data_IF_677318656781
#
_entry.id   IF_677318656781
#
_cell.length_a   1.000
_cell.length_b   1.000
_cell.length_c   1.000
_cell.angle_alpha   90.00
_cell.angle_beta   90.00
_cell.angle_gamma   90.00
#
_symmetry.space_group_name_H-M   'P 1'
#
loop_
_entity.id
_entity.type
_entity.pdbx_description
1 polymer ?
#
# COMPACT_ATOMS: atom_id res chain seq x y z
N UNK A 1 -9.60 6.66 11.04
CA UNK A 1 -8.75 7.01 12.22
C UNK A 1 -9.06 8.80 12.39
N UNK A 2 -8.53 8.35 14.29
CA UNK A 2 -9.02 10.57 14.51
C UNK A 2 -7.90 10.88 15.26
N UNK A 3 -7.71 11.96 14.07
CA UNK A 3 -6.34 13.15 14.78
C UNK A 3 -7.14 14.19 15.61
N UNK A 4 -5.98 14.23 16.61
CA UNK A 4 -6.48 15.01 17.87
C UNK A 4 -4.80 15.94 17.50
N UNK A 5 -4.95 16.80 17.89
CA UNK A 5 -3.87 17.76 17.85
C UNK A 5 -4.03 18.85 18.85
N UNK A 6 -2.73 19.38 19.66
CA UNK A 6 -2.79 20.39 20.62
C UNK A 6 -1.32 21.05 20.85
N UNK A 7 -1.51 22.20 21.45
CA UNK A 7 -0.17 23.10 21.41
C UNK A 7 0.66 22.35 23.32
N UNK A 8 1.67 21.95 23.06
CA UNK A 8 2.55 21.52 24.34
C UNK A 8 3.54 21.73 24.44
N UNK A 9 4.36 22.24 25.35
CA UNK A 9 5.95 23.38 25.60
C UNK A 9 6.06 23.50 24.15
N UNK A 10 5.48 24.68 23.41
CA UNK A 10 6.13 25.10 22.22
C UNK A 10 5.64 23.86 21.22
N UNK A 11 5.41 23.25 20.80
CA UNK A 11 5.16 22.08 20.15
C UNK A 11 3.52 21.96 19.98
N UNK A 12 3.16 21.87 18.36
CA UNK A 12 2.14 20.77 17.97
C UNK A 12 2.33 19.45 17.97
N UNK A 13 1.67 19.23 18.85
CA UNK A 13 1.60 17.80 19.26
C UNK A 13 0.25 16.78 18.59
N UNK A 14 0.39 15.83 17.36
CA UNK A 14 -0.39 15.15 16.68
C UNK A 14 -1.07 13.53 17.17
N UNK A 15 -1.60 13.88 18.05
CA UNK A 15 -2.30 12.06 18.51
C UNK A 15 -2.73 11.71 17.26
N UNK A 16 -2.95 10.47 16.97
CA UNK A 16 -3.42 9.42 15.82
C UNK A 16 -4.15 8.25 16.46
N UNK A 17 -5.45 8.84 16.77
CA UNK A 17 -6.36 7.37 17.23
C UNK A 17 -7.01 6.34 16.59
N UNK A 18 -6.16 5.27 16.58
CA UNK A 18 -6.39 4.06 15.77
C UNK A 18 -7.47 3.16 16.05
N UNK A 19 -8.26 2.39 15.45
CA UNK A 19 -9.56 1.20 15.99
C UNK A 19 -8.80 0.13 16.55
N UNK A 20 -9.12 -0.54 17.24
CA UNK A 20 -9.04 -1.54 18.50
C UNK A 20 -8.99 -2.48 17.42
N UNK A 21 -7.78 -3.50 17.46
CA UNK A 21 -7.57 -4.51 16.83
C UNK A 21 -9.12 -5.73 17.20
N UNK A 22 -9.68 -5.38 18.69
CA UNK A 22 -10.53 -6.64 19.81
C UNK A 22 -11.70 -5.73 19.12
N UNK A 23 -12.25 -5.14 18.03
CA UNK A 23 -13.63 -3.97 17.87
C UNK A 23 -14.66 -4.51 17.71
N UNK A 24 -15.65 -4.48 18.07
CA UNK A 24 -17.04 -5.32 18.16
C UNK A 24 -17.90 -4.85 16.61
N UNK A 25 -17.16 -3.91 15.93
CA UNK A 25 -18.10 -3.25 14.82
C UNK A 25 -16.75 -3.67 13.75
N UNK A 26 -15.65 -3.92 13.70
CA UNK A 26 -14.90 -4.04 12.96
C UNK A 26 -14.12 -5.20 12.91
N UNK A 27 -13.54 -5.71 11.36
CA UNK A 27 -13.03 -7.23 11.45
C UNK A 27 -11.10 -6.35 11.69
N UNK A 28 -10.74 -7.60 12.22
CA UNK A 28 -9.07 -7.25 12.21
C UNK A 28 -8.81 -7.10 11.22
N UNK A 29 -9.01 -7.51 9.98
CA UNK A 29 -8.27 -7.36 8.65
C UNK A 29 -8.62 -5.82 8.03
N UNK A 30 -10.28 -5.15 8.32
CA UNK A 30 -10.54 -4.16 8.45
C UNK A 30 -9.79 -2.95 9.30
N UNK A 31 -9.54 -3.06 10.10
CA UNK A 31 -8.30 -2.69 11.08
C UNK A 31 -6.85 -2.33 10.73
N UNK A 32 -6.62 -3.50 10.00
CA UNK A 32 -5.32 -3.49 9.78
C UNK A 32 -5.26 -2.40 8.37
N UNK A 33 -6.30 -2.37 7.65
CA UNK A 33 -6.25 -2.13 6.27
C UNK A 33 -6.35 -0.50 6.55
N UNK A 34 -7.38 -0.10 7.18
CA UNK A 34 -7.40 1.21 8.47
C UNK A 34 -6.09 1.88 8.64
N UNK A 35 -5.07 1.18 8.87
CA UNK A 35 -4.12 1.84 9.80
C UNK A 35 -3.03 1.63 8.59
N UNK A 36 -3.13 0.80 8.06
CA UNK A 36 -2.16 0.60 6.71
C UNK A 36 -1.94 1.86 5.72
N UNK A 37 -3.41 2.03 5.28
CA UNK A 37 -3.69 2.97 4.25
C UNK A 37 -2.93 4.84 5.08
N UNK A 38 -3.04 4.83 6.00
CA UNK A 38 -3.23 6.49 7.11
C UNK A 38 -1.48 6.13 6.95
N UNK A 39 -0.91 4.85 7.02
CA UNK A 39 0.58 4.88 7.42
C UNK A 39 1.16 5.35 6.22
N UNK A 40 0.92 4.57 4.75
CA UNK A 40 1.14 4.80 3.40
C UNK A 40 0.93 6.32 3.51
N UNK A 41 -0.01 6.62 3.19
CA UNK A 41 -0.52 7.88 2.83
C UNK A 41 0.39 9.12 3.51
N UNK A 42 0.48 8.92 4.83
CA UNK A 42 1.10 10.16 5.81
C UNK A 42 2.49 9.74 5.20
N UNK A 43 3.32 8.73 5.36
CA UNK A 43 4.63 8.46 4.82
C UNK A 43 5.02 9.11 3.17
N UNK A 44 3.76 8.63 1.98
CA UNK A 44 4.51 9.56 0.73
C UNK A 44 4.20 10.97 1.06
N UNK A 45 3.22 11.66 1.79
CA UNK A 45 3.44 13.31 2.57
C UNK A 45 4.68 13.12 3.24
N UNK A 46 5.47 12.84 3.01
CA UNK A 46 6.95 12.71 4.12
C UNK A 46 6.15 13.27 5.54
N UNK A 47 5.14 12.93 6.19
CA UNK A 47 4.94 12.95 6.89
C UNK A 47 5.71 12.34 8.57
N UNK A 48 6.57 12.05 9.29
CA UNK A 48 7.03 10.84 9.84
C UNK A 48 6.28 10.97 11.55
N UNK A 49 6.36 9.55 12.30
CA UNK A 49 5.71 9.58 13.41
C UNK A 49 7.21 9.56 14.30
N UNK A 50 6.79 10.32 15.28
CA UNK A 50 8.26 10.39 16.27
C UNK A 50 8.05 9.26 17.09
N UNK A 51 7.07 8.30 17.12
CA UNK A 51 6.58 7.10 17.53
C UNK A 51 5.32 6.44 17.52
N UNK A 52 5.12 5.46 18.46
CA UNK A 52 3.91 4.93 18.62
C UNK A 52 3.71 4.26 20.00
N UNK A 53 1.93 4.67 20.27
CA UNK A 53 1.89 3.72 21.74
C UNK A 53 1.36 2.50 21.74
N UNK A 54 1.80 1.43 22.31
CA UNK A 54 0.62 0.66 22.58
C UNK A 54 0.10 0.67 24.09
N UNK A 55 -1.49 0.13 24.14
CA UNK A 55 -1.79 0.35 25.20
C UNK A 55 -2.64 -0.98 25.99
N UNK A 56 -2.07 -1.38 27.13
CA UNK A 56 -2.45 -2.53 27.71
C UNK A 56 -3.10 -2.19 28.70
N UNK A 57 -3.84 -3.16 29.01
CA UNK A 57 -4.85 -2.68 30.16
C UNK A 57 -4.20 -3.71 31.32
N UNK A 58 -3.61 -3.13 32.58
CA UNK A 58 -3.17 -4.11 33.80
C UNK A 58 -3.95 -4.78 34.86
N UNK A 59 -5.42 -4.58 34.38
CA UNK A 59 -6.62 -5.15 35.03
C UNK A 59 -6.47 -6.53 34.22
N UNK A 60 -6.71 -6.86 33.02
CA UNK A 60 -6.51 -8.06 32.14
C UNK A 60 -5.42 -9.15 32.71
N UNK A 61 -5.97 -10.29 33.62
CA UNK A 61 -4.92 -11.20 34.70
C UNK A 61 -4.23 -11.89 33.61
N UNK A 62 -4.51 -12.35 32.24
CA UNK A 62 -3.20 -12.58 31.18
C UNK A 62 -3.50 -12.21 29.75
N UNK A 63 -1.98 -12.01 29.40
CA UNK A 63 -2.22 -11.95 27.88
C UNK A 63 -2.87 -13.49 26.90
N UNK A 64 -3.89 -13.42 27.11
CA UNK A 64 -4.61 -14.33 26.11
C UNK A 64 -5.20 -14.36 25.13
N UNK A 65 -4.69 -15.47 24.21
CA UNK A 65 -5.47 -15.39 22.80
C UNK A 65 -5.08 -14.07 21.55
N UNK A 66 -5.88 -13.18 21.79
CA UNK A 66 -6.80 -12.18 20.65
C UNK A 66 -5.47 -10.67 21.52
N UNK A 67 -4.90 -10.90 22.33
CA UNK A 67 -3.84 -9.79 22.87
C UNK A 67 -2.74 -10.32 22.45
N UNK A 68 -2.05 -11.50 22.33
CA UNK A 68 -1.19 -12.04 21.87
C UNK A 68 -0.91 -11.60 20.44
N UNK A 69 -1.96 -12.26 19.29
CA UNK A 69 -2.19 -12.34 18.24
C UNK A 69 -1.64 -10.70 17.84
N UNK A 70 -2.69 -9.66 18.74
CA UNK A 70 -2.59 -8.56 18.33
C UNK A 70 -1.25 -7.38 18.45
N UNK A 71 -0.47 -8.28 19.67
CA UNK A 71 1.02 -7.64 20.15
C UNK A 71 1.85 -8.19 18.89
N UNK A 72 1.73 -9.56 18.07
CA UNK A 72 2.26 -10.32 17.41
C UNK A 72 2.30 -9.38 15.52
N UNK A 73 0.99 -8.99 15.10
CA UNK A 73 0.76 -8.39 14.14
C UNK A 73 1.15 -6.82 14.68
N UNK A 74 1.26 -6.29 15.45
CA UNK A 74 1.69 -4.93 16.25
C UNK A 74 3.36 -4.63 15.77
N UNK A 75 3.94 -6.31 16.36
CA UNK A 75 5.40 -5.97 15.89
C UNK A 75 5.62 -6.12 14.40
N UNK A 76 5.07 -7.13 13.73
CA UNK A 76 4.85 -6.92 11.96
C UNK A 76 5.01 -5.76 11.54
N UNK A 77 3.96 -4.80 12.17
CA UNK A 77 3.55 -3.68 11.64
C UNK A 77 5.08 -2.64 11.64
N UNK A 78 5.36 -2.69 13.34
CA UNK A 78 6.67 -1.59 13.18
C UNK A 78 7.81 -2.30 12.56
N UNK A 79 7.94 -3.47 12.34
CA UNK A 79 9.74 -4.02 12.58
C UNK A 79 10.55 -3.73 13.67
N UNK A 80 11.96 -4.19 13.75
CA UNK A 80 13.00 -3.91 14.77
C UNK A 80 13.14 -2.43 14.88
N UNK A 81 13.65 -2.28 14.25
CA UNK A 81 14.71 -0.86 14.10
C UNK A 81 13.64 0.33 14.34
N UNK A 82 12.11 0.10 14.31
CA UNK A 82 11.51 1.84 14.72
C UNK A 82 10.98 1.02 16.39
N UNK A 83 11.65 -0.11 16.83
CA UNK A 83 11.23 -0.18 18.34
C UNK A 83 11.38 0.32 19.39
N UNK A 84 12.65 1.38 19.04
CA UNK A 84 12.95 2.48 19.99
C UNK A 84 12.39 3.80 20.17
N UNK A 85 11.26 3.39 19.03
CA UNK A 85 10.43 4.78 19.14
C UNK A 85 9.08 4.46 19.70
N UNK A 86 9.22 2.85 20.16
CA UNK A 86 7.49 2.52 20.53
C UNK A 86 7.72 2.92 22.43
N UNK A 87 6.30 3.31 22.39
CA UNK A 87 6.05 3.14 24.10
C UNK A 87 5.20 1.99 24.44
N UNK A 88 5.38 0.89 25.53
CA UNK A 88 4.56 0.20 25.76
C UNK A 88 3.84 1.02 27.14
N UNK A 89 2.42 1.08 27.04
CA UNK A 89 2.07 1.99 28.34
C UNK A 89 1.09 1.09 29.21
N UNK A 90 1.09 0.46 30.13
CA UNK A 90 0.06 -0.03 30.96
C UNK A 90 -0.73 0.60 31.63
N UNK A 91 -2.26 0.16 31.52
CA UNK A 91 -3.41 1.51 31.81
C UNK A 91 -4.35 0.75 32.68
N UNK A 92 -5.02 1.40 33.81
CA UNK A 92 -5.95 0.60 34.58
C UNK A 92 -5.16 0.75 35.99
N UNK A 93 -4.51 1.41 36.10
CA UNK A 93 -3.53 0.77 37.34
C UNK A 93 -4.55 0.89 38.66
N UNK A 94 -5.80 1.84 38.95
CA UNK A 94 -6.37 1.91 40.04
C UNK A 94 -7.53 0.93 39.89
N UNK A 95 -7.29 0.17 39.17
CA UNK A 95 -8.15 -1.31 39.00
C UNK A 95 -7.88 -2.22 40.12
N UNK A 96 -6.67 -2.49 40.01
CA UNK A 96 -5.53 -3.81 40.64
C UNK A 96 -4.65 -3.04 42.14
N UNK A 97 -4.64 -3.81 42.54
CA UNK A 97 -3.60 -3.43 43.76
C UNK A 97 -2.51 -3.54 43.06
N UNK A 98 -1.31 -2.57 43.88
CA UNK A 98 -0.04 -2.48 43.57
C UNK A 98 0.89 -3.71 43.40
N UNK A 99 0.65 -4.53 44.10
CA UNK A 99 1.50 -5.50 44.52
C UNK A 99 1.33 -6.65 42.69
N UNK A 100 -0.20 -6.52 42.66
CA UNK A 100 -0.64 -7.63 41.38
C UNK A 100 0.09 -6.83 40.07
N UNK A 101 -0.43 -5.25 40.07
CA UNK A 101 0.13 -4.45 38.91
C UNK A 101 1.56 -4.89 39.01
N UNK A 102 2.09 -5.01 39.70
CA UNK A 102 3.89 -4.65 39.29
C UNK A 102 4.20 -6.27 39.23
N UNK A 103 3.41 -7.60 39.60
CA UNK A 103 4.11 -8.18 39.34
C UNK A 103 3.47 -9.05 37.71
N UNK A 104 2.25 -8.32 37.39
CA UNK A 104 1.62 -7.94 35.70
C UNK A 104 3.02 -7.81 34.76
N UNK A 105 3.34 -6.45 35.63
CA UNK A 105 4.05 -5.42 34.95
C UNK A 105 5.47 -6.51 34.89
N UNK A 106 5.72 -7.04 35.45
CA UNK A 106 7.25 -7.71 35.62
C UNK A 106 6.91 -8.88 34.70
N UNK A 107 5.90 -9.69 34.32
CA UNK A 107 5.54 -10.58 33.53
C UNK A 107 5.70 -9.93 31.90
N UNK A 108 5.08 -8.82 31.53
CA UNK A 108 5.25 -8.18 30.78
C UNK A 108 6.49 -7.91 29.88
N UNK A 109 7.31 -7.31 31.10
CA UNK A 109 8.54 -7.52 30.55
C UNK A 109 9.49 -8.36 30.83
N UNK A 110 9.76 -9.66 31.19
CA UNK A 110 10.34 -10.41 31.30
C UNK A 110 10.34 -11.49 30.29
N UNK A 111 8.79 -11.73 29.68
CA UNK A 111 8.50 -13.12 28.70
C UNK A 111 9.02 -12.48 27.62
N UNK A 112 9.55 -13.33 26.54
CA UNK A 112 10.10 -12.48 24.98
C UNK A 112 9.52 -12.90 24.24
N UNK A 113 7.95 -13.68 24.94
CA UNK A 113 6.61 -13.54 23.66
C UNK A 113 5.60 -12.35 23.68
N UNK A 114 5.78 -11.60 25.19
CA UNK A 114 5.22 -10.69 25.60
C UNK A 114 5.88 -9.08 24.98
N UNK A 115 6.40 -8.71 26.11
CA UNK A 115 7.19 -7.31 25.64
C UNK A 115 8.73 -7.33 26.10
N UNK A 116 9.02 -8.58 26.01
CA UNK A 116 10.54 -8.43 26.76
C UNK A 116 11.33 -8.36 25.63
N UNK A 117 11.47 -9.02 24.26
CA UNK A 117 11.88 -8.85 22.97
C UNK A 117 11.49 -7.41 22.34
N UNK A 118 10.88 -6.94 22.88
CA UNK A 118 10.56 -5.04 22.30
C UNK A 118 11.23 -4.49 23.22
N UNK A 119 11.37 -4.45 23.91
CA UNK A 119 11.92 -3.76 25.61
C UNK A 119 13.34 -3.70 25.18
N UNK A 120 13.92 -5.37 24.70
CA UNK A 120 15.49 -5.64 24.52
C UNK A 120 15.71 -4.65 23.25
N UNK A 121 14.63 -4.29 22.22
CA UNK A 121 15.40 -3.64 21.15
C UNK A 121 14.71 -2.25 21.12
N UNK A 122 14.69 -2.16 22.63
CA UNK A 122 14.78 -0.29 22.85
C UNK A 122 13.56 0.23 23.03
N UNK A 123 12.40 -0.52 22.86
CA UNK A 123 11.05 -0.23 23.22
C UNK A 123 10.71 0.23 25.14
N UNK A 124 10.13 1.53 25.04
CA UNK A 124 10.08 1.99 26.36
C UNK A 124 8.95 2.07 27.65
N UNK A 125 8.85 1.10 28.61
CA UNK A 125 7.59 0.58 29.42
C UNK A 125 7.61 2.04 30.13
N UNK A 126 6.21 2.66 30.66
CA UNK A 126 5.39 3.66 30.98
C UNK A 126 4.71 2.80 31.53
N UNK A 127 3.93 3.25 32.97
CA UNK A 127 2.99 3.49 33.23
C UNK A 127 1.43 4.48 32.91
N UNK A 128 0.56 4.32 33.15
CA UNK A 128 -0.12 5.71 33.14
C UNK A 128 -1.30 5.46 33.89
N UNK A 129 -1.46 6.37 35.12
CA UNK A 129 -2.17 6.32 36.04
C UNK A 129 -2.87 7.58 36.35
N UNK A 130 -2.57 8.92 35.65
CA UNK A 130 -3.04 9.64 35.55
C UNK A 130 -2.90 10.69 34.20
N UNK A 131 -2.99 11.74 34.18
CA UNK A 131 -2.68 12.82 33.04
C UNK A 131 -1.70 13.52 33.30
N UNK A 132 -1.02 13.30 34.65
CA UNK A 132 0.36 13.76 34.34
C UNK A 132 1.59 12.53 33.72
N UNK A 133 1.49 11.47 34.50
CA UNK A 133 1.95 9.94 33.61
C UNK A 133 1.73 10.17 31.47
N UNK A 134 0.36 10.21 31.72
CA UNK A 134 -0.06 10.49 29.70
C UNK A 134 0.97 11.63 29.32
N UNK A 135 1.40 12.39 29.85
CA UNK A 135 1.81 13.73 29.25
C UNK A 135 3.60 13.68 29.17
N UNK A 136 3.92 12.42 30.44
CA UNK A 136 5.49 11.97 30.25
C UNK A 136 5.75 10.98 29.11
N UNK A 137 4.46 10.41 28.74
CA UNK A 137 4.69 9.71 27.42
C UNK A 137 4.98 10.93 26.05
N UNK A 138 4.40 11.42 26.47
CA UNK A 138 4.64 12.98 25.20
C UNK A 138 5.58 13.14 25.18
N UNK A 139 6.50 13.83 26.21
CA UNK A 139 7.64 14.27 26.50
C UNK A 139 8.38 13.20 26.26
N UNK A 140 8.62 12.45 26.51
CA UNK A 140 9.73 11.43 25.76
C UNK A 140 9.90 10.77 24.22
N UNK A 141 8.77 10.81 23.84
CA UNK A 141 8.63 10.90 22.38
C UNK A 141 8.66 11.89 21.63
N UNK A 142 8.24 13.16 22.22
CA UNK A 142 7.99 14.74 21.41
C UNK A 142 9.66 14.62 20.60
N UNK A 143 10.88 14.68 21.45
CA UNK A 143 12.32 14.86 20.87
C UNK A 143 12.77 13.83 20.22
N UNK A 144 12.37 12.77 20.04
CA UNK A 144 13.27 11.54 19.12
C UNK A 144 12.55 11.46 17.59
N UNK A 145 13.47 11.41 16.77
CA UNK A 145 13.38 11.76 15.18
C UNK A 145 12.81 10.60 15.06
N UNK A 146 11.76 10.72 14.05
CA UNK A 146 10.86 9.86 13.49
C UNK A 146 11.44 8.62 12.05
N UNK A 147 11.60 7.42 12.57
CA UNK A 147 11.75 6.12 11.95
C UNK A 147 10.38 5.40 11.07
N UNK A 148 10.58 5.19 10.12
CA UNK A 148 9.23 4.63 9.08
C UNK A 148 9.33 3.36 9.64
N UNK A 149 7.98 2.85 9.88
CA UNK A 149 7.59 1.60 10.32
C UNK A 149 7.73 0.39 8.89
N UNK A 150 7.66 -0.45 9.11
CA UNK A 150 8.00 -1.49 8.15
C UNK A 150 7.42 -1.56 6.91
N UNK A 151 5.52 -1.94 7.32
CA UNK A 151 4.62 -1.82 6.80
C UNK A 151 4.50 -0.07 5.62
N UNK A 152 5.24 1.15 6.07
CA UNK A 152 5.66 2.33 5.27
C UNK A 152 6.54 1.59 4.02
N UNK A 153 7.56 1.45 4.70
CA UNK A 153 9.11 0.48 3.89
C UNK A 153 8.70 -0.46 2.82
N UNK A 154 7.65 -1.13 3.18
CA UNK A 154 7.13 -2.60 2.38
C UNK A 154 6.14 -1.78 1.28
N UNK A 155 4.97 -1.04 1.54
CA UNK A 155 4.00 -0.91 0.83
C UNK A 155 4.68 0.91 -0.01
N UNK A 156 5.49 1.58 0.44
CA UNK A 156 5.92 2.94 -0.26
C UNK A 156 7.53 2.68 -1.22
N UNK A 157 8.21 2.36 -0.66
CA UNK A 157 9.54 2.37 -0.85
C UNK A 157 9.72 1.01 -1.60
N UNK A 158 9.06 -0.28 -1.44
CA UNK A 158 9.21 -1.62 -2.26
C UNK A 158 7.73 -1.79 -2.88
N UNK A 159 7.03 -1.13 -3.02
CA UNK A 159 5.53 -0.90 -3.76
C UNK A 159 4.81 -2.76 -3.69
N UNK A 160 5.05 -2.82 -2.25
CA UNK A 160 4.04 -4.12 -1.97
C UNK A 160 2.71 -4.02 -1.52
N UNK A 161 1.60 -4.90 -2.15
CA UNK A 161 0.30 -4.57 -1.57
C UNK A 161 0.92 -5.15 0.02
N UNK A 162 -0.73 -4.73 0.58
CA UNK A 162 -0.81 -5.01 1.98
C UNK A 162 -0.39 -6.60 2.26
N UNK A 163 -1.50 -7.26 1.38
CA UNK A 163 -1.35 -8.50 1.83
C UNK A 163 0.25 -9.29 1.58
N UNK A 164 1.06 -8.80 0.44
CA UNK A 164 2.30 -8.78 0.59
C UNK A 164 3.30 -8.72 1.72
N UNK A 165 2.70 -7.18 2.37
CA UNK A 165 3.63 -7.10 3.39
C UNK A 165 3.92 -8.18 4.78
N UNK A 166 4.90 -7.88 5.68
CA UNK A 166 4.89 -8.80 6.58
C UNK A 166 3.87 -9.02 7.71
N UNK A 167 3.32 -7.84 7.75
CA UNK A 167 2.00 -7.38 8.79
C UNK A 167 0.97 -8.10 7.87
N UNK A 168 0.59 -8.25 6.59
CA UNK A 168 -0.23 -8.66 5.84
C UNK A 168 -0.44 -10.32 5.36
N UNK A 169 0.78 -10.60 6.05
CA UNK A 169 1.59 -12.25 5.56
C UNK A 169 0.77 -12.98 7.11
N UNK A 170 1.52 -12.32 8.10
CA UNK A 170 0.77 -12.53 9.15
C UNK A 170 -0.58 -12.69 9.85
N UNK A 171 -1.07 -11.94 9.28
CA UNK A 171 -2.80 -11.76 9.18
C UNK A 171 -3.30 -13.05 8.46
N UNK A 172 -3.21 -13.08 7.32
CA UNK A 172 -3.21 -13.87 6.43
C UNK A 172 -3.13 -15.72 6.90
N UNK A 173 -1.82 -16.24 7.43
CA UNK A 173 -0.83 -16.98 8.03
C UNK A 173 -2.53 -17.46 9.26
N UNK A 174 -2.54 -16.34 10.29
CA UNK A 174 -3.24 -16.36 11.73
C UNK A 174 -4.81 -16.96 11.22
N UNK A 175 -5.70 -16.32 9.94
CA UNK A 175 -6.78 -16.33 9.46
C UNK A 175 -6.85 -17.84 9.11
N UNK A 176 -5.71 -18.51 8.11
CA UNK A 176 -6.03 -20.27 8.34
C UNK A 176 -5.60 -20.83 8.92
N UNK A 177 -4.55 -20.83 10.00
CA UNK A 177 -4.67 -21.25 11.57
C UNK A 177 -5.66 -21.59 12.03
N UNK A 178 -6.98 -20.09 11.90
CA UNK A 178 -8.34 -20.63 12.87
C UNK A 178 -9.16 -21.31 11.77
N UNK A 179 -9.04 -21.13 10.49
CA UNK A 179 -9.81 -21.58 9.71
C UNK A 179 -9.61 -23.22 10.14
N UNK A 180 -8.21 -23.76 10.14
CA UNK A 180 -7.83 -25.16 10.16
C UNK A 180 -8.79 -25.74 11.21
N UNK A 181 -8.09 -24.76 12.48
CA UNK A 181 -8.64 -25.18 14.41
C UNK A 181 -10.29 -25.26 14.02
N UNK A 182 -11.01 -24.15 13.56
CA UNK A 182 -12.73 -24.43 13.38
C UNK A 182 -13.05 -25.09 12.14
N UNK A 183 -12.16 -26.24 11.33
CA UNK A 183 -12.50 -27.02 10.12
C UNK A 183 -12.52 -28.16 11.34
N UNK A 184 -11.16 -28.37 11.77
CA UNK A 184 -11.20 -29.86 12.68
C UNK A 184 -12.36 -30.31 14.18
N UNK A 185 -12.68 -28.33 14.58
CA UNK A 185 -13.74 -28.30 16.02
C UNK A 185 -15.18 -28.67 14.97
N UNK A 186 -15.55 -28.35 14.21
CA UNK A 186 -16.67 -28.79 13.40
C UNK A 186 -16.54 -30.04 12.89
N UNK A 187 -15.83 -30.79 12.21
CA UNK A 187 -15.35 -31.96 12.19
C UNK A 187 -16.02 -32.74 13.60
N UNK A 188 -15.08 -32.97 14.55
CA UNK A 188 -15.48 -33.44 15.73
C UNK A 188 -17.02 -33.72 16.22
N UNK A 189 -17.35 -32.31 16.30
CA UNK A 189 -19.01 -32.21 16.81
C UNK A 189 -19.79 -32.64 15.42
N UNK A 190 -19.75 -32.61 14.21
CA UNK A 190 -20.35 -33.60 13.20
C UNK A 190 -20.67 -34.90 13.77
N UNK A 191 -19.26 -35.53 14.06
CA UNK A 191 -19.26 -37.10 14.87
C UNK A 191 -19.64 -37.26 16.32
N UNK A 192 -19.82 -36.23 17.11
CA UNK A 192 -20.21 -36.31 18.38
C UNK A 192 -21.86 -36.23 17.97
N UNK A 193 -22.07 -35.46 17.04
CA UNK A 193 -23.91 -35.09 16.42
C UNK A 193 -24.42 -36.33 16.13
N UNK A 194 -24.06 -37.21 15.22
CA UNK A 194 -24.26 -38.40 14.74
C UNK A 194 -24.50 -39.56 16.06
N UNK A 195 -23.47 -39.79 16.80
CA UNK A 195 -23.81 -40.18 17.94
C UNK A 195 -24.45 -39.68 18.69
N UNK A 196 -25.18 -38.75 19.48
CA UNK A 196 -25.77 -38.29 20.14
C UNK A 196 -27.37 -38.32 19.17
N UNK A 197 -27.51 -38.91 17.92
CA UNK A 197 -28.48 -39.01 17.28
C UNK A 197 -28.58 -40.56 17.33
N UNK A 198 -27.61 -41.80 17.36
CA UNK A 198 -27.89 -42.74 17.62
C UNK A 198 -28.72 -43.18 18.73
N UNK A 199 -27.78 -42.86 20.23
CA UNK A 199 -28.23 -42.41 21.42
C UNK A 199 -29.70 -41.40 21.68
N UNK A 200 -30.20 -41.32 20.97
CA UNK A 200 -31.65 -40.37 21.18
C UNK A 200 -31.52 -39.36 22.06
N UNK A 201 -30.52 -38.58 22.58
CA UNK A 201 -29.89 -37.60 23.49
C UNK A 201 -29.95 -36.28 22.37
N UNK A 202 -31.26 -36.07 23.08
CA UNK A 202 -31.92 -34.79 22.53
C UNK A 202 -31.46 -33.57 23.12
N UNK A 203 -31.20 -33.04 24.41
CA UNK A 203 -30.39 -32.44 25.27
C UNK A 203 -29.04 -31.91 24.78
N UNK A 204 -28.16 -33.19 24.25
CA UNK A 204 -26.76 -33.20 23.90
C UNK A 204 -27.09 -32.60 22.33
N UNK A 205 -27.85 -32.95 21.75
CA UNK A 205 -28.09 -32.47 20.49
C UNK A 205 -28.59 -31.21 19.95
N UNK A 206 -29.13 -30.38 21.07
CA UNK A 206 -29.67 -29.44 20.76
C UNK A 206 -27.89 -28.35 21.13
N UNK A 207 -27.33 -29.08 22.16
CA UNK A 207 -26.10 -28.21 22.37
C UNK A 207 -24.72 -28.06 21.50
N UNK A 208 -25.20 -29.59 20.76
CA UNK A 208 -24.19 -29.83 19.30
C UNK A 208 -24.60 -28.86 18.27
N UNK A 209 -25.95 -28.93 17.85
CA UNK A 209 -25.96 -27.71 16.58
C UNK A 209 -26.18 -26.13 17.34
N UNK A 210 -26.41 -25.65 18.03
CA UNK A 210 -26.13 -24.27 18.38
C UNK A 210 -24.43 -24.54 18.41
N UNK A 211 -23.53 -25.67 18.82
CA UNK A 211 -22.08 -24.88 18.79
C UNK A 211 -21.67 -25.17 17.59
N UNK A 212 -21.96 -26.15 17.32
CA UNK A 212 -22.09 -25.77 15.27
C UNK A 212 -22.56 -24.82 14.80
N UNK A 213 -23.56 -24.06 14.35
CA UNK A 213 -24.10 -23.04 14.39
C UNK A 213 -23.03 -21.65 14.45
N UNK A 214 -22.07 -21.80 15.82
CA UNK A 214 -21.24 -20.69 16.27
C UNK A 214 -20.04 -21.19 15.57
N UNK A 215 -19.63 -22.45 15.07
CA UNK A 215 -18.37 -22.70 14.33
C UNK A 215 -18.56 -22.19 13.00
N UNK A 216 -19.34 -22.49 11.99
CA UNK A 216 -20.12 -22.36 10.72
C UNK A 216 -19.78 -20.55 10.57
N UNK A 217 -21.07 -20.26 11.80
CA UNK A 217 -20.69 -18.50 11.77
C UNK A 217 -18.79 -17.65 11.64
N UNK A 218 -18.33 -18.41 12.60
CA UNK A 218 -17.13 -17.97 12.59
C UNK A 218 -16.08 -18.48 11.26
N UNK A 219 -16.07 -19.29 11.09
CA UNK A 219 -15.96 -19.66 9.50
C UNK A 219 -16.22 -18.84 8.40
N UNK A 220 -17.52 -18.74 8.42
CA UNK A 220 -18.24 -17.64 7.48
C UNK A 220 -17.54 -16.24 7.93
N UNK A 221 -16.89 -15.74 8.55
CA UNK A 221 -16.73 -14.67 9.41
C UNK A 221 -15.29 -14.47 8.96
N UNK A 222 -14.25 -15.58 8.81
CA UNK A 222 -13.18 -16.04 8.31
C UNK A 222 -13.21 -15.21 6.95
N UNK A 223 -13.97 -16.34 6.19
CA UNK A 223 -13.71 -16.56 4.52
C UNK A 223 -13.94 -14.94 4.30
N UNK A 224 -14.78 -13.85 4.87
CA UNK A 224 -14.99 -12.46 4.62
C UNK A 224 -14.08 -11.92 5.00
N UNK A 225 -13.19 -12.18 5.76
CA UNK A 225 -11.86 -11.16 6.11
C UNK A 225 -10.87 -12.09 5.31
N UNK A 226 -10.92 -12.71 4.59
CA UNK A 226 -9.49 -13.48 3.78
C UNK A 226 -9.73 -12.95 2.13
N UNK A 227 -11.00 -13.06 1.64
CA UNK A 227 -11.65 -12.45 0.67
C UNK A 227 -11.82 -10.80 0.71
N UNK A 228 -11.82 -9.85 1.64
CA UNK A 228 -11.22 -8.64 2.16
C UNK A 228 -9.63 -8.13 1.83
N UNK A 229 -9.02 -9.10 2.38
CA UNK A 229 -7.33 -8.67 1.68
C UNK A 229 -7.05 -8.85 0.31
N UNK A 230 -7.80 -10.06 -0.32
CA UNK A 230 -7.77 -10.28 -1.72
C UNK A 230 -8.48 -9.84 -2.49
N UNK A 231 -9.27 -8.93 -1.87
CA UNK A 231 -10.17 -7.68 -2.92
C UNK A 231 -9.51 -6.57 -2.70
N UNK A 232 -8.62 -6.54 -1.94
CA UNK A 232 -8.07 -5.07 -1.68
C UNK A 232 -6.21 -5.15 -2.56
N UNK A 233 -6.08 -6.08 -2.65
CA UNK A 233 -5.01 -6.77 -3.91
C UNK A 233 -5.80 -6.53 -4.98
N UNK A 234 -6.62 -7.12 -5.56
CA UNK A 234 -6.95 -7.00 -6.69
C UNK A 234 -7.31 -5.41 -6.93
N UNK A 235 -8.33 -4.45 -6.49
CA UNK A 235 -8.33 -3.29 -6.40
C UNK A 235 -7.07 -2.15 -6.59
N UNK A 236 -5.93 -2.67 -6.11
CA UNK A 236 -4.86 -2.09 -5.72
C UNK A 236 -3.83 -2.26 -7.30
N UNK A 237 -3.97 -3.94 -7.67
CA UNK A 237 -3.85 -4.10 -8.95
C UNK A 237 -4.44 -3.55 -10.17
N UNK A 238 -5.74 -3.22 -10.19
CA UNK A 238 -6.79 -2.67 -11.10
C UNK A 238 -6.10 -1.22 -11.22
N UNK A 239 -6.03 -0.12 -10.05
CA UNK A 239 -5.63 0.90 -9.74
C UNK A 239 -4.17 1.48 -10.48
N UNK A 240 -3.46 0.22 -10.35
CA UNK A 240 -1.95 0.32 -11.33
C UNK A 240 -2.12 0.22 -12.29
N UNK A 241 -2.69 -0.47 -13.08
CA UNK A 241 -3.05 -0.80 -14.42
C UNK A 241 -3.63 0.43 -15.26
N UNK A 242 -4.65 0.98 -14.53
CA UNK A 242 -5.11 2.15 -14.79
C UNK A 242 -4.18 3.37 -14.49
N UNK A 243 -3.85 3.67 -13.89
CA UNK A 243 -2.48 4.82 -13.73
C UNK A 243 -1.70 4.95 -14.76
N UNK A 244 -1.18 3.53 -14.98
CA UNK A 244 -0.01 3.22 -16.13
C UNK A 244 -0.83 3.68 -17.18
N UNK A 245 -2.22 3.36 -17.83
CA UNK A 245 -2.34 3.14 -19.09
C UNK A 245 -3.11 4.88 -19.12
N UNK A 246 -3.90 5.34 -18.03
CA UNK A 246 -3.45 6.82 -17.83
C UNK A 246 -2.16 7.71 -18.28
N UNK A 247 -1.22 7.24 -17.67
CA UNK A 247 0.09 7.56 -18.26
C UNK A 247 0.86 7.61 -19.27
N UNK A 248 0.41 6.33 -19.89
CA UNK A 248 1.00 6.41 -21.37
C UNK A 248 0.03 6.87 -22.59
N UNK A 249 -1.31 7.19 -22.18
CA UNK A 249 -2.37 8.13 -23.09
C UNK A 249 -2.03 9.25 -23.10
N UNK A 250 -1.54 10.38 -21.67
CA UNK A 250 -0.68 11.80 -21.26
C UNK A 250 0.64 11.29 -22.34
N UNK A 251 1.59 10.51 -22.39
CA UNK A 251 2.69 10.71 -22.92
C UNK A 251 2.21 10.83 -24.44
N UNK A 252 1.22 9.92 -25.30
CA UNK A 252 1.09 9.28 -26.09
C UNK A 252 0.25 10.78 -26.97
N UNK A 253 -0.39 11.75 -26.06
CA UNK A 253 -0.93 12.91 -26.04
C UNK A 253 0.16 14.04 -26.19
N UNK A 254 1.04 13.72 -25.33
CA UNK A 254 2.09 14.95 -25.20
C UNK A 254 2.98 14.74 -26.50
N UNK A 255 3.31 14.18 -26.93
CA UNK A 255 4.11 13.58 -28.47
C UNK A 255 3.39 14.04 -29.46
N UNK A 256 2.35 13.93 -29.19
CA UNK A 256 1.42 14.68 -30.56
C UNK A 256 1.72 15.85 -30.47
N UNK A 257 1.63 16.27 -29.06
CA UNK A 257 1.23 17.75 -29.75
C UNK A 257 3.10 18.66 -29.93
N UNK A 258 3.60 17.87 -28.85
CA UNK A 258 5.16 18.58 -29.52
C UNK A 258 5.70 18.22 -31.05
N UNK A 259 5.22 17.15 -31.46
CA UNK A 259 5.32 16.93 -33.19
C UNK A 259 4.98 17.66 -33.75
N UNK A 260 3.15 18.16 -33.34
CA UNK A 260 2.22 19.16 -34.15
C UNK A 260 3.42 20.49 -34.05
N UNK A 261 3.62 20.83 -32.97
CA UNK A 261 4.13 22.11 -32.71
C UNK A 261 5.47 22.36 -33.07
N UNK A 262 6.17 21.31 -33.24
CA UNK A 262 7.74 21.39 -33.25
C UNK A 262 7.79 21.55 -35.32
N UNK A 263 6.82 20.88 -35.52
CA UNK A 263 6.93 20.85 -36.93
C UNK A 263 6.72 21.97 -37.60
N UNK A 264 7.79 22.84 -38.21
CA UNK A 264 8.20 23.75 -39.36
C UNK A 264 6.70 24.02 -40.42
N UNK A 265 6.32 25.03 -40.62
CA UNK A 265 5.23 24.73 -41.52
C UNK A 265 5.96 24.75 -42.81
N UNK A 266 7.56 24.51 -43.32
CA UNK A 266 8.15 23.77 -43.85
C UNK A 266 7.47 22.37 -44.02
N UNK A 267 7.49 21.60 -43.02
CA UNK A 267 7.56 20.29 -42.83
C UNK A 267 5.92 19.74 -43.25
N UNK A 268 5.49 20.55 -42.52
CA UNK A 268 3.57 20.09 -43.11
C UNK A 268 3.45 20.61 -44.28
N UNK A 269 4.09 21.34 -45.17
CA UNK A 269 3.94 21.58 -46.42
C UNK A 269 4.47 21.02 -47.61
N UNK A 270 5.41 20.12 -47.02
CA UNK A 270 5.86 18.77 -47.79
C UNK A 270 5.19 17.82 -47.95
N UNK A 271 5.15 17.22 -49.13
CA UNK A 271 4.70 16.03 -49.44
C UNK A 271 5.14 14.61 -49.43
N UNK A 272 4.04 13.79 -49.11
CA UNK A 272 4.53 12.51 -48.32
C UNK A 272 5.86 11.75 -48.73
N UNK A 273 6.10 11.98 -50.14
CA UNK A 273 7.51 11.42 -50.81
C UNK A 273 8.87 12.09 -50.34
N UNK A 274 8.56 13.71 -50.32
CA UNK A 274 9.52 14.26 -49.50
C UNK A 274 9.90 14.03 -48.12
N UNK A 275 8.59 13.95 -46.99
CA UNK A 275 9.05 13.59 -45.85
C UNK A 275 9.66 12.27 -45.52
N UNK A 276 9.13 10.85 -46.58
CA UNK A 276 9.74 10.12 -46.44
C UNK A 276 11.05 9.88 -46.69
N UNK A 277 11.89 11.07 -47.72
CA UNK A 277 13.16 11.28 -47.87
C UNK A 277 13.74 11.76 -46.61
N UNK A 278 13.54 12.80 -45.95
CA UNK A 278 14.04 13.01 -45.24
C UNK A 278 14.09 12.35 -43.36
N UNK A 279 13.44 12.18 -43.71
CA UNK A 279 13.41 10.73 -42.22
C UNK A 279 14.03 9.73 -42.61
N UNK A 280 14.46 8.86 -43.89
CA UNK A 280 15.37 8.13 -44.62
C UNK A 280 16.77 8.75 -44.10
N UNK A 281 16.79 10.19 -44.41
CA UNK A 281 18.28 10.76 -44.49
C UNK A 281 18.83 10.99 -43.05
N UNK A 282 17.51 10.83 -42.09
CA UNK A 282 17.89 11.27 -40.42
C UNK A 282 18.06 9.88 -39.79
N UNK A 283 17.61 8.65 -40.69
CA UNK A 283 17.83 7.18 -39.60
C UNK A 283 18.98 6.58 -39.06
N UNK A 284 19.97 7.30 -39.32
CA UNK A 284 21.32 6.95 -38.70
C UNK A 284 21.27 7.85 -37.26
N UNK A 285 20.28 8.38 -36.58
CA UNK A 285 20.29 9.30 -35.62
C UNK A 285 19.50 8.24 -34.88
N UNK A 286 18.64 7.25 -34.99
CA UNK A 286 17.77 6.54 -33.96
C UNK A 286 18.34 4.86 -34.43
N UNK A 287 17.69 4.38 -33.17
CA UNK A 287 18.45 2.69 -32.73
C UNK A 287 17.71 1.81 -33.79
N UNK A 288 17.96 0.78 -34.37
CA UNK A 288 17.50 -0.34 -34.94
C UNK A 288 16.06 -0.85 -35.05
N UNK A 289 15.55 -0.74 -33.72
CA UNK A 289 14.28 -0.84 -32.88
C UNK A 289 13.44 -0.12 -33.46
N UNK A 290 14.16 1.16 -33.36
CA UNK A 290 13.13 2.50 -33.89
C UNK A 290 13.00 2.55 -35.31
N UNK A 291 13.91 2.18 -36.08
CA UNK A 291 14.26 2.31 -37.91
C UNK A 291 13.13 1.20 -38.35
N UNK A 292 13.18 0.03 -37.93
CA UNK A 292 12.13 -1.08 -38.29
C UNK A 292 10.99 -0.71 -38.23
N UNK A 293 10.08 0.18 -37.18
CA UNK A 293 9.36 0.55 -36.37
C UNK A 293 8.66 1.85 -37.68
N UNK A 294 9.52 2.84 -37.75
CA UNK A 294 9.87 3.77 -38.88
C UNK A 294 8.87 3.30 -40.11
N UNK A 295 10.23 2.34 -41.18
CA UNK A 295 9.37 1.40 -42.10
C UNK A 295 8.40 1.21 -42.45
N UNK A 296 7.95 0.52 -40.63
CA UNK A 296 6.28 -0.07 -40.63
C UNK A 296 5.13 1.09 -41.07
N UNK A 297 5.74 1.73 -40.07
CA UNK A 297 4.69 3.33 -39.99
C UNK A 297 4.66 3.90 -41.73
N UNK A 298 6.02 3.94 -42.50
CA UNK A 298 5.54 4.61 -43.95
C UNK A 298 4.98 3.39 -44.57
N UNK A 299 5.42 2.40 -44.71
CA UNK A 299 4.60 1.02 -45.24
C UNK A 299 2.95 1.40 -45.31
N UNK A 300 2.40 1.13 -43.69
CA UNK A 300 1.06 1.47 -43.23
C UNK A 300 0.64 2.92 -43.83
N UNK A 301 1.15 3.81 -43.37
CA UNK A 301 0.31 5.25 -44.03
C UNK A 301 0.38 5.48 -45.85
N UNK A 302 1.53 4.56 -46.36
CA UNK A 302 1.34 4.17 -48.15
C UNK A 302 -0.09 3.48 -48.16
N UNK A 303 -0.46 2.56 -47.64
CA UNK A 303 -1.73 1.79 -47.76
C UNK A 303 -2.98 2.59 -47.56
N UNK A 304 -2.82 3.65 -47.37
CA UNK A 304 -4.08 4.83 -47.11
C UNK A 304 -4.72 4.95 -48.08
N UNK A 305 -6.18 4.82 -48.64
CA UNK A 305 -7.11 5.27 -49.72
C UNK A 305 -6.40 6.43 -50.26
N UNK A 306 -5.96 7.50 -49.32
CA UNK A 306 -5.65 8.91 -49.44
C UNK A 306 -4.19 9.14 -50.46
N UNK A 307 -3.48 8.26 -49.99
CA UNK A 307 -1.73 7.90 -50.98
C UNK A 307 -2.03 6.71 -51.64
N UNK A 308 -2.78 5.91 -51.60
CA UNK A 308 -2.41 5.27 -52.60
C UNK A 308 -2.39 5.40 -54.38
N UNK A 309 -2.37 6.37 -54.67
CA UNK A 309 -1.61 6.18 -56.04
C UNK A 309 -0.31 7.52 -56.06
N UNK A 310 0.69 7.06 -56.65
CA UNK A 310 2.32 8.34 -56.62
C UNK A 310 1.81 9.74 -56.61
N UNK A 311 0.74 10.25 -57.85
CA UNK A 311 -0.13 11.91 -57.91
C UNK A 311 -0.23 12.27 -56.55
N UNK A 312 -1.14 11.67 -55.99
CA UNK A 312 -1.10 12.57 -53.96
C UNK A 312 -0.48 12.43 -53.41
N UNK A 313 0.71 11.03 -53.43
CA UNK A 313 2.01 11.43 -52.49
C UNK A 313 2.69 12.58 -52.60
N UNK A 314 2.71 13.03 -53.81
CA UNK A 314 3.71 14.08 -54.65
C UNK A 314 2.92 15.19 -54.32
N UNK A 315 1.58 15.34 -53.64
CA UNK A 315 1.20 16.62 -53.32
C UNK A 315 1.36 17.47 -51.84
N UNK A 316 1.34 18.70 -51.86
CA UNK A 316 1.82 19.51 -51.09
C UNK A 316 1.28 18.92 -49.39
N UNK A 317 1.08 18.92 -48.43
CA UNK A 317 0.15 18.66 -47.32
C UNK A 317 -0.47 17.26 -47.34
N UNK A 318 0.74 16.24 -47.81
CA UNK A 318 0.30 14.77 -47.70
C UNK A 318 1.38 14.51 -46.99
N UNK A 319 1.96 14.89 -46.16
CA UNK A 319 3.24 14.59 -45.21
C UNK A 319 2.48 14.33 -43.67
N UNK A 320 1.33 14.94 -43.60
CA UNK A 320 0.31 15.08 -42.63
C UNK A 320 -0.42 13.94 -42.05
N UNK A 321 -0.14 12.84 -43.11
CA UNK A 321 -0.74 11.47 -42.90
C UNK A 321 0.64 10.39 -41.72
N UNK A 322 1.37 10.95 -42.17
CA UNK A 322 2.74 10.41 -42.13
C UNK A 322 2.99 10.90 -40.72
N UNK A 323 3.58 12.27 -40.32
CA UNK A 323 3.53 13.01 -39.12
C UNK A 323 2.59 12.09 -38.01
N UNK A 324 1.24 12.13 -38.92
CA UNK A 324 0.12 11.61 -37.58
C UNK A 324 0.63 9.80 -37.49
N UNK A 325 1.42 9.57 -38.29
CA UNK A 325 1.89 8.02 -37.97
C UNK A 325 3.08 7.80 -36.69
N UNK A 326 3.91 8.97 -36.66
CA UNK A 326 5.04 9.61 -36.50
C UNK A 326 4.95 10.03 -34.91
N UNK A 327 3.72 10.48 -34.82
CA UNK A 327 3.24 11.08 -33.14
C UNK A 327 2.82 9.63 -32.17
N UNK A 328 2.86 8.46 -32.51
CA UNK A 328 3.20 7.65 -31.72
C UNK A 328 4.24 7.04 -31.05
N UNK A 329 5.40 7.36 -31.73
CA UNK A 329 7.02 7.50 -31.34
C UNK A 329 7.74 8.17 -30.32
N UNK A 330 8.12 8.75 -29.43
CA UNK A 330 8.62 9.51 -28.46
C UNK A 330 8.97 10.71 -29.06
N UNK A 331 8.83 11.60 -28.51
CA UNK A 331 8.80 12.95 -29.23
C UNK A 331 10.43 13.17 -29.58
N UNK A 332 11.30 12.75 -28.65
CA UNK A 332 13.43 12.59 -28.94
C UNK A 332 13.31 11.93 -30.46
N UNK A 333 12.50 11.00 -30.70
CA UNK A 333 12.85 9.83 -31.61
C UNK A 333 12.23 10.66 -32.76
N UNK A 334 10.97 11.04 -32.64
CA UNK A 334 10.57 11.86 -33.80
C UNK A 334 11.09 13.09 -34.71
N UNK A 335 11.50 14.11 -33.54
CA UNK A 335 12.24 14.94 -33.36
C UNK A 335 13.21 14.69 -34.52
N UNK A 336 14.23 13.51 -33.99
CA UNK A 336 15.59 13.27 -34.94
C UNK A 336 15.56 13.04 -35.64
N UNK A 337 14.17 11.80 -36.44
CA UNK A 337 14.60 11.67 -37.63
C UNK A 337 13.11 13.27 -38.30
N UNK A 338 12.81 14.04 -38.17
CA UNK A 338 12.31 15.20 -38.84
C UNK A 338 13.63 16.14 -38.81
N UNK A 339 14.53 16.15 -37.81
CA UNK A 339 16.06 17.10 -38.07
C UNK A 339 15.56 18.27 -37.47
N UNK A 340 14.41 18.12 -36.53
CA UNK A 340 14.07 19.36 -35.45
C UNK A 340 14.82 19.27 -34.18
N UNK A 341 15.30 20.45 -33.76
CA UNK A 341 16.00 20.69 -32.64
C UNK A 341 14.83 20.67 -31.44
N UNK A 342 15.16 19.66 -30.28
CA UNK A 342 14.18 19.03 -29.54
C UNK A 342 14.67 20.10 -28.49
N UNK A 343 13.45 20.92 -28.28
CA UNK A 343 13.05 21.99 -26.87
C UNK A 343 11.87 21.08 -25.74
N UNK A 344 12.62 20.45 -24.71
CA UNK A 344 12.45 20.67 -23.89
C UNK A 344 11.47 21.31 -22.80
N UNK A 345 10.40 21.28 -22.82
CA UNK A 345 9.54 22.13 -21.51
C UNK A 345 9.86 21.50 -20.31
N UNK A 346 10.65 22.37 -19.45
CA UNK A 346 11.51 22.55 -18.19
C UNK A 346 10.12 21.69 -17.79
N UNK A 347 10.59 20.03 -17.26
CA UNK A 347 10.01 19.76 -16.19
C UNK A 347 10.32 20.17 -15.32
N UNK A 348 9.27 20.81 -14.41
CA UNK A 348 9.53 21.42 -13.12
C UNK A 348 10.60 20.88 -12.43
N UNK A 349 11.51 21.75 -11.96
CA UNK A 349 12.47 20.93 -10.35
C UNK A 349 11.32 21.39 -9.61
N UNK A 350 11.50 20.23 -9.10
CA UNK A 350 10.91 20.21 -7.52
C UNK A 350 12.32 20.86 -6.59
N UNK A 351 12.36 21.86 -6.28
CA UNK A 351 12.52 22.62 -5.04
C UNK A 351 14.40 22.23 -5.42
N UNK A 352 14.61 23.30 -5.87
CA UNK A 352 16.17 23.75 -5.12
C UNK A 352 16.64 23.65 -3.86
N UNK A 353 17.38 22.90 -3.63
CA UNK A 353 17.97 22.65 -1.89
C UNK A 353 18.69 23.80 -2.18
N UNK A 354 18.91 24.86 -0.97
CA UNK A 354 19.50 25.99 -1.02
C UNK A 354 20.80 25.26 -0.12
N UNK A 355 22.60 24.76 -0.83
CA UNK A 355 23.54 24.91 -0.04
C UNK A 355 23.39 25.50 0.91
N UNK A 356 23.65 25.35 2.18
CA UNK A 356 24.72 25.73 3.19
C UNK A 356 24.42 24.68 4.57
#
# INVERSE_FOLDING_TARGET
MKGYTFHYKGHNVNLIDTPGFDDTHKSETEVLTNIAKWLEDSFRNKEKLNGVIYLHSINKPRMEGSALRNLRLFRQLCGENPLKNVVLATTFWGAVNEQTGASREEELRERPEFWGNMVDHGSRMMRVTDRASTLEIVDYLMPMRGVPLEIQKEMVDQDKPLIETAAGQHMNEELHRREELHREELQKIKEEHELAIEEKDEQLRAILEENQRRIENNLNKIYRQQEQLRAERRAEDRKRQNDYENQLQRMASMSRISLERDTSPEIRDMSFDELVARIRANEIKVNAQNRDKVEGMISEAQQSPDLSNSATRKKKGTSRYLLRALSILTPIVSGALLGVPIFFPSFGKESETPET
#
